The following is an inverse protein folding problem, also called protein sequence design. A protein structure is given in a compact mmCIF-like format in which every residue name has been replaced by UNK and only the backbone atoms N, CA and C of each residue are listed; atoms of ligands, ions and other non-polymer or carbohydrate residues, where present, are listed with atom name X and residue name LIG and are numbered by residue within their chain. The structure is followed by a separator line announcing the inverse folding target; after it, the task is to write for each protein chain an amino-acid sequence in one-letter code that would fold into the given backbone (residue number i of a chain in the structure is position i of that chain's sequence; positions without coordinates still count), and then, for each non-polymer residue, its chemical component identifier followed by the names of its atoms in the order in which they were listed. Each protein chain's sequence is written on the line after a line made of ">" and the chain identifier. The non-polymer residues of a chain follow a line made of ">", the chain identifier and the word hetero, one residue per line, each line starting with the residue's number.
data_IF_496347290607
#
_entry.id   IF_496347290607
#
_cell.length_a   1.000
_cell.length_b   1.000
_cell.length_c   1.000
_cell.angle_alpha   90.00
_cell.angle_beta   90.00
_cell.angle_gamma   90.00
#
_symmetry.space_group_name_H-M   'P 1'
#
loop_
_entity.id
_entity.type
_entity.pdbx_description
1 polymer ?
#
# COMPACT_ATOMS: atom_id res chain seq x y z
N UNK A 1 -1.34 -52.72 47.41
CA UNK A 1 -2.43 -52.23 47.06
C UNK A 1 -1.81 -50.98 46.30
N UNK A 2 -1.12 -50.94 44.85
CA UNK A 2 -0.61 -49.55 44.86
C UNK A 2 -1.66 -48.97 43.44
N UNK A 3 -2.21 -47.74 44.72
CA UNK A 3 -2.52 -46.46 44.03
C UNK A 3 -1.99 -45.61 42.57
N UNK A 4 -2.35 -45.34 41.48
CA UNK A 4 -2.14 -44.85 40.51
C UNK A 4 -2.73 -43.47 40.71
N UNK A 5 -2.08 -42.29 41.16
CA UNK A 5 -2.20 -41.35 40.62
C UNK A 5 -2.33 -40.80 39.00
N UNK A 6 -3.32 -40.39 37.81
CA UNK A 6 -3.23 -39.87 36.77
C UNK A 6 -3.87 -38.49 37.52
N UNK A 7 -2.51 -37.78 36.72
CA UNK A 7 -2.75 -36.38 37.38
C UNK A 7 -3.18 -36.04 35.48
N UNK A 8 -4.13 -35.75 34.96
CA UNK A 8 -4.66 -35.02 33.72
C UNK A 8 -4.26 -33.51 33.65
N UNK A 9 -3.65 -33.55 32.81
CA UNK A 9 -2.84 -32.52 32.42
C UNK A 9 -3.93 -31.95 31.27
N UNK A 10 -4.75 -30.53 31.61
CA UNK A 10 -5.66 -29.73 31.15
C UNK A 10 -4.61 -28.93 30.43
N UNK A 11 -4.15 -28.95 29.29
CA UNK A 11 -3.61 -27.92 27.94
C UNK A 11 -4.83 -27.02 27.88
N UNK A 12 -4.23 -25.32 28.29
CA UNK A 12 -5.44 -24.72 27.90
C UNK A 12 -5.07 -23.76 26.86
N UNK A 13 -5.41 -24.10 25.47
CA UNK A 13 -5.63 -23.19 24.72
C UNK A 13 -6.12 -22.05 24.67
N UNK A 14 -4.98 -21.17 24.68
CA UNK A 14 -5.63 -19.59 24.83
C UNK A 14 -6.09 -19.35 23.29
N UNK A 15 -7.16 -19.25 23.05
CA UNK A 15 -7.53 -18.53 21.83
C UNK A 15 -7.13 -16.79 21.89
N UNK A 16 -6.29 -16.13 21.26
CA UNK A 16 -5.72 -15.27 20.68
C UNK A 16 -6.65 -14.61 20.28
N UNK A 17 -7.71 -13.41 20.53
CA UNK A 17 -8.88 -12.89 19.98
C UNK A 17 -8.44 -12.03 19.18
N UNK A 18 -7.82 -11.89 17.50
CA UNK A 18 -7.75 -11.07 17.06
C UNK A 18 -8.64 -9.69 16.44
N UNK A 19 -8.72 -8.98 17.83
CA UNK A 19 -9.66 -7.95 17.89
C UNK A 19 -10.04 -7.26 15.89
N UNK A 20 -10.64 -7.47 15.23
CA UNK A 20 -11.61 -7.13 14.17
C UNK A 20 -11.58 -5.87 13.91
N UNK A 21 -10.66 -5.12 12.72
CA UNK A 21 -10.47 -3.87 12.51
C UNK A 21 -11.83 -3.36 12.17
N UNK A 22 -12.76 -2.03 12.52
CA UNK A 22 -13.34 -2.12 12.41
C UNK A 22 -13.74 -0.83 11.18
N UNK A 23 -14.59 -0.80 10.38
CA UNK A 23 -14.54 -0.52 8.73
C UNK A 23 -14.15 1.05 8.70
N UNK A 24 -14.77 1.52 9.59
CA UNK A 24 -14.33 2.83 9.43
C UNK A 24 -13.08 3.08 9.34
N UNK A 25 -12.16 2.13 10.41
CA UNK A 25 -10.51 2.97 11.04
C UNK A 25 -10.25 2.42 9.87
N UNK A 26 -10.47 1.15 9.01
CA UNK A 26 -9.75 0.45 8.07
C UNK A 26 -9.45 1.87 6.63
N UNK A 27 -10.75 2.14 6.60
CA UNK A 27 -11.11 3.00 5.46
C UNK A 27 -10.36 4.76 6.03
N UNK A 28 -10.34 5.48 7.06
CA UNK A 28 -9.41 6.12 7.47
C UNK A 28 -8.12 6.33 7.71
N UNK A 29 -7.33 4.81 7.46
CA UNK A 29 -6.02 4.38 7.66
C UNK A 29 -5.52 4.46 5.93
N UNK A 30 -6.45 3.75 5.18
CA UNK A 30 -6.00 3.85 3.93
C UNK A 30 -6.56 4.75 3.26
N UNK A 31 -7.00 5.79 3.47
CA UNK A 31 -7.37 7.26 3.11
C UNK A 31 -5.76 7.86 3.61
N UNK A 32 -5.45 7.82 4.56
CA UNK A 32 -4.09 8.58 5.47
C UNK A 32 -2.90 8.18 4.69
N UNK A 33 -2.72 6.65 4.85
CA UNK A 33 -1.33 6.54 3.84
C UNK A 33 -1.53 6.94 2.28
N UNK A 34 -2.93 6.90 1.28
CA UNK A 34 -3.02 7.39 0.13
C UNK A 34 -2.53 9.04 0.22
N UNK A 35 -3.36 9.54 1.22
CA UNK A 35 -2.44 11.49 1.08
C UNK A 35 -1.28 11.64 1.55
N UNK A 36 -0.38 10.30 2.14
CA UNK A 36 1.34 10.40 2.27
C UNK A 36 2.04 10.30 1.01
N UNK A 37 1.05 8.91 0.42
CA UNK A 37 1.25 8.71 -1.03
C UNK A 37 1.75 9.66 -1.94
N UNK A 38 0.49 10.17 -2.06
CA UNK A 38 0.25 11.44 -2.84
C UNK A 38 1.19 12.34 -2.30
N UNK A 39 1.31 13.05 -1.60
CA UNK A 39 2.64 14.04 -0.88
C UNK A 39 4.10 13.65 -1.27
N UNK A 40 3.80 12.88 -1.39
CA UNK A 40 5.71 12.35 -2.04
C UNK A 40 5.51 12.29 -3.02
N UNK A 41 4.58 11.61 -4.32
CA UNK A 41 4.29 11.47 -5.59
C UNK A 41 4.02 13.42 -5.94
N UNK A 42 3.84 13.56 -5.51
CA UNK A 42 3.17 14.99 -6.51
C UNK A 42 4.41 15.77 -7.16
N UNK A 43 5.48 16.21 -5.64
CA UNK A 43 6.74 16.98 -6.12
C UNK A 43 7.19 16.35 -6.99
N UNK A 44 7.49 15.20 -7.31
CA UNK A 44 8.58 14.44 -8.00
C UNK A 44 7.47 14.57 -9.38
N UNK A 45 6.43 14.28 -9.69
CA UNK A 45 5.32 15.14 -10.66
C UNK A 45 5.72 16.29 -11.33
N UNK A 46 5.81 17.16 -10.66
CA UNK A 46 6.57 18.61 -10.78
C UNK A 46 7.65 18.50 -11.63
N UNK A 47 8.69 18.27 -10.91
CA UNK A 47 10.03 18.08 -11.10
C UNK A 47 9.94 17.35 -12.93
N UNK A 48 9.28 16.17 -13.10
CA UNK A 48 9.54 15.38 -14.61
C UNK A 48 8.45 16.16 -15.39
N UNK A 49 7.72 17.04 -14.78
CA UNK A 49 7.40 18.21 -16.08
C UNK A 49 7.84 19.43 -16.34
N UNK A 50 9.04 19.66 -15.46
CA UNK A 50 9.28 20.98 -15.44
C UNK A 50 9.20 22.30 -14.50
N UNK A 51 8.21 22.02 -13.97
CA UNK A 51 6.95 22.89 -13.50
C UNK A 51 7.98 23.02 -11.68
N UNK A 52 8.88 22.17 -11.31
CA UNK A 52 9.64 22.59 -10.16
C UNK A 52 10.93 22.30 -10.83
N UNK A 53 12.44 22.37 -10.19
CA UNK A 53 13.10 22.33 -10.04
C UNK A 53 14.00 21.08 -9.97
N UNK A 54 14.68 20.64 -10.73
CA UNK A 54 14.82 18.59 -10.67
C UNK A 54 16.00 19.31 -9.54
N UNK A 55 15.91 18.02 -8.05
CA UNK A 55 16.72 18.21 -7.21
C UNK A 55 17.43 16.75 -6.64
N UNK A 56 18.35 15.88 -7.30
CA UNK A 56 18.37 14.55 -7.09
C UNK A 56 18.31 13.98 -5.42
N UNK A 57 18.63 14.87 -4.60
CA UNK A 57 18.42 14.61 -3.29
C UNK A 57 16.88 14.50 -2.86
N UNK A 58 15.87 15.27 -3.27
CA UNK A 58 14.89 15.56 -2.93
C UNK A 58 13.86 14.36 -3.49
N UNK A 59 14.49 13.75 -4.83
CA UNK A 59 13.46 12.79 -5.39
C UNK A 59 14.19 11.98 -5.18
N UNK A 60 15.01 11.52 -4.28
CA UNK A 60 15.87 10.24 -4.03
C UNK A 60 14.70 9.92 -2.23
N UNK A 61 14.89 10.84 -1.57
CA UNK A 61 13.97 10.88 -0.83
C UNK A 61 12.60 10.61 -0.44
N UNK A 62 11.85 11.56 -1.93
CA UNK A 62 10.54 11.09 -1.97
C UNK A 62 10.43 9.29 -2.50
N UNK A 63 11.20 9.61 -3.75
CA UNK A 63 10.82 7.47 -4.14
C UNK A 63 11.16 6.97 -2.99
N UNK A 64 11.94 7.11 -2.49
CA UNK A 64 12.17 5.95 -1.16
C UNK A 64 10.94 5.55 -0.45
N UNK A 65 10.55 7.12 0.52
CA UNK A 65 9.28 7.08 1.02
C UNK A 65 8.15 6.66 1.17
N UNK A 66 7.79 6.95 -0.82
CA UNK A 66 7.28 6.20 -1.94
C UNK A 66 7.26 4.68 -1.60
N UNK A 67 8.23 4.01 -1.79
CA UNK A 67 8.34 2.52 -1.71
C UNK A 67 8.52 1.92 -0.48
N UNK A 68 7.94 2.76 0.25
CA UNK A 68 8.00 2.38 2.15
C UNK A 68 6.34 2.31 2.35
N UNK A 69 5.80 3.38 1.86
CA UNK A 69 4.33 4.00 1.82
C UNK A 69 3.66 2.71 0.85
N UNK A 70 3.73 2.05 0.08
CA UNK A 70 3.13 1.53 -0.92
C UNK A 70 2.82 0.25 -0.55
N UNK A 71 3.53 -0.40 0.88
CA UNK A 71 3.18 -1.62 1.39
C UNK A 71 2.28 -1.25 2.29
N UNK A 72 1.50 -0.63 2.09
CA UNK A 72 1.28 -0.06 3.77
C UNK A 72 -0.68 -0.13 3.57
N UNK A 73 -1.13 0.39 1.91
CA UNK A 73 -2.90 0.58 1.92
C UNK A 73 -3.30 -1.02 2.12
N UNK A 74 -2.49 -2.05 1.23
CA UNK A 74 -3.81 -2.97 1.68
C UNK A 74 -4.14 -3.70 2.32
N UNK A 75 -3.58 -3.59 3.76
CA UNK A 75 -4.12 -3.88 5.08
C UNK A 75 -5.63 -3.04 5.38
N UNK A 76 -5.65 -2.08 4.80
CA UNK A 76 -7.20 -1.11 5.19
C UNK A 76 -7.85 -1.56 4.12
N UNK A 77 -7.98 -2.69 3.06
CA UNK A 77 -9.67 -3.21 2.17
C UNK A 77 -9.79 -4.19 3.15
N UNK A 78 -10.78 -3.87 4.38
CA UNK A 78 -11.36 -5.03 4.86
C UNK A 78 -12.67 -4.64 4.64
N UNK A 79 -13.37 -6.29 4.53
CA UNK A 79 -15.06 -6.58 3.89
C UNK A 79 -16.00 -5.23 4.70
N UNK A 80 -16.78 -5.03 4.19
CA UNK A 80 -17.66 -4.13 4.10
C UNK A 80 -16.90 -2.44 4.35
N UNK A 81 -15.79 -2.04 4.26
CA UNK A 81 -14.78 -0.83 4.40
C UNK A 81 -15.43 0.22 3.04
N UNK A 82 -16.77 0.15 2.10
CA UNK A 82 -16.18 0.48 1.16
C UNK A 82 -17.51 1.54 0.99
N UNK A 83 -18.26 1.70 1.83
CA UNK A 83 -19.83 2.16 1.90
C UNK A 83 -19.85 3.72 1.91
N UNK A 84 -18.96 4.67 2.87
CA UNK A 84 -19.04 5.85 3.07
C UNK A 84 -17.57 6.29 3.56
N UNK A 85 -17.46 8.01 3.38
CA UNK A 85 -15.97 7.97 3.40
C UNK A 85 -14.76 7.83 2.77
N UNK A 86 -15.39 6.72 1.68
CA UNK A 86 -14.28 6.45 0.56
C UNK A 86 -14.82 6.48 -1.04
N UNK A 87 -13.77 6.51 -1.48
CA UNK A 87 -14.15 6.71 -3.39
C UNK A 87 -13.92 5.16 -3.78
N UNK A 88 -13.36 4.72 -2.64
CA UNK A 88 -12.76 2.73 -3.20
C UNK A 88 -14.45 2.36 -3.68
N UNK A 89 -14.39 1.76 -4.72
CA UNK A 89 -15.60 0.92 -4.90
C UNK A 89 -15.88 -0.64 -4.23
N UNK A 90 -16.92 -0.66 -4.38
CA UNK A 90 -17.33 -1.87 -3.87
C UNK A 90 -16.59 -3.30 -4.48
N UNK A 91 -16.57 -2.90 -5.64
CA UNK A 91 -16.39 -4.03 -6.72
C UNK A 91 -14.69 -4.58 -6.39
N UNK A 92 -14.13 -3.54 -5.34
CA UNK A 92 -12.76 -4.68 -5.25
C UNK A 92 -12.90 -5.96 -4.36
N UNK A 93 -13.98 -5.96 -3.48
CA UNK A 93 -14.35 -7.30 -3.14
C UNK A 93 -14.26 -8.48 -4.12
N UNK A 94 -15.12 -7.95 -5.48
CA UNK A 94 -15.73 -8.89 -6.29
C UNK A 94 -14.75 -9.24 -7.02
N UNK A 95 -13.24 -8.81 -7.33
CA UNK A 95 -12.39 -8.88 -7.83
C UNK A 95 -11.03 -8.89 -7.08
N UNK A 96 -11.06 -9.45 -6.09
CA UNK A 96 -10.00 -9.08 -5.00
C UNK A 96 -8.60 -9.04 -5.94
N UNK A 97 -8.67 -11.16 -6.69
CA UNK A 97 -7.65 -11.51 -7.17
C UNK A 97 -6.98 -9.98 -7.89
N UNK A 98 -7.42 -9.41 -8.89
CA UNK A 98 -6.92 -8.12 -10.09
C UNK A 98 -6.22 -7.27 -8.77
N UNK A 99 -7.22 -6.79 -8.00
CA UNK A 99 -7.03 -5.82 -7.17
C UNK A 99 -5.91 -5.99 -6.50
N UNK A 100 -5.68 -6.72 -5.91
CA UNK A 100 -4.49 -7.33 -5.13
C UNK A 100 -2.86 -7.32 -6.01
N UNK A 101 -3.13 -7.94 -7.33
CA UNK A 101 -2.40 -7.56 -8.18
C UNK A 101 -1.90 -6.63 -8.53
N UNK A 102 -2.49 -5.17 -8.69
CA UNK A 102 -2.44 -3.77 -9.18
C UNK A 102 -2.10 -3.27 -8.00
N UNK A 103 -1.77 -3.94 -6.65
CA UNK A 103 -1.11 -3.86 -5.40
C UNK A 103 0.21 -3.61 -4.99
N UNK A 104 -0.01 -5.55 -5.90
CA UNK A 104 1.77 -5.45 -5.94
C UNK A 104 2.64 -4.86 -7.11
N UNK A 105 2.10 -4.71 -8.31
CA UNK A 105 2.47 -3.80 -9.32
C UNK A 105 2.90 -2.83 -8.56
N UNK A 106 1.73 -1.74 -8.12
CA UNK A 106 2.49 -0.74 -7.19
C UNK A 106 3.48 -0.98 -6.28
N UNK A 107 3.76 -1.65 -5.73
CA UNK A 107 5.25 -1.65 -4.57
C UNK A 107 6.16 -2.21 -5.60
N UNK A 108 6.12 -3.10 -6.70
CA UNK A 108 7.04 -3.35 -7.49
C UNK A 108 7.92 -2.06 -8.03
N UNK A 109 7.27 -1.32 -8.85
CA UNK A 109 7.16 -0.04 -9.69
C UNK A 109 7.66 0.98 -8.44
N UNK A 110 7.29 0.88 -7.40
CA UNK A 110 7.90 2.08 -6.59
C UNK A 110 9.27 1.70 -6.01
N UNK A 111 9.77 0.54 -5.86
CA UNK A 111 10.98 -0.29 -5.65
C UNK A 111 12.08 -0.01 -6.43
N UNK A 112 10.80 0.03 -7.98
CA UNK A 112 11.63 0.28 -9.30
C UNK A 112 12.22 1.35 -9.15
N UNK A 113 11.29 2.47 -8.88
CA UNK A 113 11.64 3.72 -9.26
C UNK A 113 12.94 4.73 -7.86
N UNK A 114 13.20 4.46 -6.79
CA UNK A 114 13.35 4.18 -5.97
C UNK A 114 14.80 3.73 -6.55
N UNK A 115 15.49 2.66 -6.54
CA UNK A 115 16.29 1.58 -7.05
C UNK A 115 17.24 3.18 -8.66
N UNK A 116 16.21 3.53 -9.33
CA UNK A 116 16.81 3.90 -10.48
C UNK A 116 16.75 5.75 -9.98
N UNK A 117 15.96 6.10 -8.80
CA UNK A 117 16.48 7.52 -8.28
C UNK A 117 17.97 6.99 -7.82
N UNK A 118 17.93 6.28 -6.92
CA UNK A 118 19.19 6.12 -6.16
C UNK A 118 20.61 5.87 -7.35
N UNK A 119 20.52 5.23 -8.45
CA UNK A 119 21.32 5.10 -9.28
C UNK A 119 21.84 6.64 -10.51
N UNK A 120 21.52 7.67 -9.84
CA UNK A 120 21.17 9.03 -10.57
C UNK A 120 20.89 9.17 -11.61
N UNK A 121 20.97 7.75 -12.50
CA UNK A 121 20.70 7.80 -13.87
C UNK A 121 19.46 8.36 -14.38
N UNK A 122 19.04 9.34 -15.16
CA UNK A 122 18.20 10.26 -15.56
C UNK A 122 17.16 9.36 -16.49
N UNK A 123 17.98 8.87 -17.34
CA UNK A 123 17.50 7.61 -18.28
C UNK A 123 16.35 6.62 -18.06
N UNK A 124 17.04 6.49 -16.34
CA UNK A 124 16.21 5.26 -15.75
C UNK A 124 15.02 5.94 -14.97
N UNK A 125 15.24 6.92 -14.51
CA UNK A 125 14.08 7.86 -13.77
C UNK A 125 12.59 7.85 -13.90
N UNK A 126 13.03 8.67 -15.21
CA UNK A 126 11.50 9.20 -16.31
C UNK A 126 11.00 7.75 -16.64
N UNK A 127 11.29 6.68 -17.12
CA UNK A 127 10.28 5.74 -17.14
C UNK A 127 10.00 4.71 -16.24
N UNK A 128 10.70 4.53 -14.77
CA UNK A 128 10.27 4.07 -14.09
C UNK A 128 8.71 4.73 -13.51
N UNK A 129 9.18 6.27 -13.12
CA UNK A 129 8.11 7.43 -13.08
C UNK A 129 7.31 7.30 -13.74
N UNK A 130 7.15 7.46 -15.26
CA UNK A 130 5.98 7.05 -15.89
C UNK A 130 5.16 5.60 -15.99
N UNK A 131 6.31 4.51 -15.26
CA UNK A 131 5.53 3.05 -14.91
C UNK A 131 4.58 3.54 -13.57
N UNK A 132 5.23 3.69 -12.12
CA UNK A 132 4.43 4.20 -11.26
C UNK A 132 3.05 5.29 -11.63
N UNK A 133 3.30 5.96 -12.45
CA UNK A 133 1.80 7.15 -12.70
C UNK A 133 0.55 6.28 -13.76
N UNK A 134 1.44 4.78 -14.47
CA UNK A 134 0.27 3.98 -15.09
C UNK A 134 -0.30 3.38 -13.99
N UNK A 135 0.42 2.31 -13.22
CA UNK A 135 0.01 1.48 -12.20
C UNK A 135 -0.84 2.63 -11.11
N UNK A 136 -1.37 3.54 -10.21
CA UNK A 136 -2.01 4.63 -10.36
C UNK A 136 -2.94 4.74 -10.92
N UNK A 137 -3.16 4.83 -12.04
CA UNK A 137 -4.09 4.92 -13.73
C UNK A 137 -4.76 3.93 -13.69
N UNK A 138 -4.18 2.56 -13.73
CA UNK A 138 -4.67 1.48 -13.77
C UNK A 138 -6.07 0.97 -12.56
N UNK A 139 -5.17 1.19 -11.74
CA UNK A 139 -6.05 1.00 -10.03
C UNK A 139 -7.61 1.93 -10.16
N UNK A 140 -7.34 3.23 -10.40
CA UNK A 140 -8.25 4.31 -10.13
C UNK A 140 -8.88 4.07 -11.17
N UNK A 141 -8.80 3.62 -12.33
CA UNK A 141 -10.03 3.48 -13.45
C UNK A 141 -11.13 2.35 -13.39
N UNK A 142 -10.36 1.10 -12.34
CA UNK A 142 -11.59 0.15 -12.38
C UNK A 142 -11.58 0.33 -10.95
N UNK A 143 -11.43 0.57 -9.84
CA UNK A 143 -11.75 -0.11 -8.18
C UNK A 143 -11.99 2.14 -7.53
N UNK A 144 -12.51 3.06 -8.05
CA UNK A 144 -11.97 4.39 -7.64
C UNK A 144 -12.86 5.54 -8.44
N UNK A 145 -14.14 5.97 -7.49
CA UNK A 145 -15.12 6.81 -8.69
C UNK A 145 -13.96 8.39 -8.10
#
# INVERSE_FOLDING_TARGET
>A
MKKTLIAALLASVTLTAVAEVKPFQATEYRRGVFKAVKWQFGPMADMMKGKKEFSAAEFVQRADNLAALSKMPLEGFVPNSYARGTRALPGIEQDWETFTSLMTDFERNTEALASAAASGDKGQIKPAFIQVAKTCKSCHDKFKD
#
